data_IF_661659292076
#
_entry.id   IF_661659292076
#
_cell.length_a   1.000
_cell.length_b   1.000
_cell.length_c   1.000
_cell.angle_alpha   90.00
_cell.angle_beta   90.00
_cell.angle_gamma   90.00
#
_symmetry.space_group_name_H-M   'P 1'
#
loop_
_entity.id
_entity.type
_entity.pdbx_description
1 polymer ?
#
# COMPACT_ATOMS: atom_id res chain seq x y z
N UNK A 1 -8.21 2.77 -13.76
CA UNK A 1 -7.30 3.76 -13.18
C UNK A 1 -7.88 3.34 -11.09
N UNK A 2 -6.66 3.43 -10.70
CA UNK A 2 -7.44 3.71 -9.09
C UNK A 2 -8.75 4.74 -9.50
N UNK A 3 -9.65 4.25 -8.99
CA UNK A 3 -11.00 4.49 -8.82
C UNK A 3 -11.09 6.25 -7.78
N UNK A 4 -9.75 6.88 -8.20
CA UNK A 4 -9.50 8.31 -7.76
C UNK A 4 -9.82 9.28 -8.70
N UNK A 5 -10.78 10.13 -8.20
CA UNK A 5 -10.70 11.56 -9.50
C UNK A 5 -9.92 11.99 -9.78
N UNK A 6 -9.46 12.68 -11.18
CA UNK A 6 -8.19 13.03 -11.28
C UNK A 6 -8.12 14.28 -10.16
N UNK A 7 -8.96 15.14 -10.17
CA UNK A 7 -8.47 16.71 -9.36
C UNK A 7 -8.12 16.26 -8.25
N UNK A 8 -8.42 15.05 -7.13
CA UNK A 8 -7.71 14.58 -5.83
C UNK A 8 -6.44 14.30 -5.73
N UNK A 9 -5.86 13.66 -7.00
CA UNK A 9 -4.49 13.33 -7.14
C UNK A 9 -3.34 14.05 -6.69
N UNK A 10 -3.95 15.50 -7.00
CA UNK A 10 -2.58 15.88 -6.43
C UNK A 10 -2.24 16.34 -4.54
N UNK A 11 -3.68 16.11 -4.13
CA UNK A 11 -3.62 15.87 -2.83
C UNK A 11 -2.86 14.64 -2.13
N UNK A 12 -3.15 14.05 -3.05
CA UNK A 12 -2.59 12.88 -2.39
C UNK A 12 -0.96 11.97 -2.74
N UNK A 13 -0.83 12.91 -3.82
CA UNK A 13 1.06 12.98 -4.37
C UNK A 13 2.20 13.52 -2.74
N UNK A 14 1.70 14.22 -2.20
CA UNK A 14 2.55 14.24 -0.60
C UNK A 14 2.84 13.18 0.05
N UNK A 15 1.77 12.41 -0.13
CA UNK A 15 2.14 11.21 0.98
C UNK A 15 2.76 9.99 -0.07
N UNK A 16 2.88 10.04 -0.83
CA UNK A 16 3.75 9.03 -1.84
C UNK A 16 4.71 9.41 -2.05
N UNK A 17 5.04 10.72 -2.27
CA UNK A 17 6.34 11.40 -2.46
C UNK A 17 7.16 11.01 -0.78
N UNK A 18 6.71 11.33 0.28
CA UNK A 18 7.24 11.23 1.84
C UNK A 18 7.28 9.63 2.01
N UNK A 19 6.34 8.69 1.27
CA UNK A 19 6.50 6.85 1.38
C UNK A 19 8.02 6.51 0.70
N UNK A 20 8.44 7.56 -0.55
CA UNK A 20 9.48 7.59 -1.42
C UNK A 20 10.80 8.25 -0.80
N UNK A 21 10.46 8.90 0.24
CA UNK A 21 11.52 9.33 0.48
C UNK A 21 12.19 8.80 1.84
N UNK A 22 11.38 8.29 2.31
CA UNK A 22 11.47 7.27 3.75
C UNK A 22 11.55 5.93 2.87
N UNK A 23 11.96 5.35 1.97
CA UNK A 23 12.23 4.17 1.49
C UNK A 23 11.47 3.45 2.15
N UNK A 24 10.59 3.26 2.05
CA UNK A 24 9.43 2.60 2.94
C UNK A 24 9.05 1.11 2.96
N UNK A 25 10.06 0.37 3.31
CA UNK A 25 9.92 -1.71 3.22
C UNK A 25 10.23 -2.32 4.29
N UNK A 26 10.10 -3.32 4.30
CA UNK A 26 9.84 -4.55 5.53
C UNK A 26 9.19 -3.78 6.44
N UNK A 27 9.83 -3.71 7.86
CA UNK A 27 9.07 -3.84 8.66
C UNK A 27 8.14 -2.34 8.95
N UNK A 28 8.44 -1.11 7.97
CA UNK A 28 8.11 0.01 8.32
C UNK A 28 6.87 0.48 7.71
N UNK A 29 7.02 -0.43 6.43
CA UNK A 29 6.04 -0.98 5.52
C UNK A 29 4.65 -1.59 5.99
N UNK A 30 5.11 -2.75 6.86
CA UNK A 30 3.89 -3.49 8.18
C UNK A 30 3.42 -2.50 8.35
N UNK A 31 4.10 -1.72 9.04
CA UNK A 31 3.59 -0.93 10.37
C UNK A 31 2.75 0.29 9.89
N UNK A 32 2.95 0.94 8.57
CA UNK A 32 2.35 2.27 8.22
C UNK A 32 1.37 1.42 7.55
N UNK A 33 0.72 0.49 6.85
CA UNK A 33 0.09 -0.52 6.10
C UNK A 33 -0.87 -1.25 7.58
N UNK A 34 -0.51 -1.19 8.52
CA UNK A 34 -0.82 -1.69 9.59
C UNK A 34 -2.09 -0.74 10.89
N UNK A 35 -1.24 0.21 10.99
CA UNK A 35 -1.88 1.72 11.67
C UNK A 35 -2.74 2.52 10.65
N UNK A 36 -3.21 2.43 8.93
CA UNK A 36 -3.64 3.43 7.85
C UNK A 36 -5.12 3.35 8.61
N UNK A 37 -5.32 2.06 8.75
CA UNK A 37 -7.30 1.97 9.32
C UNK A 37 -7.41 2.28 11.13
N UNK A 38 -6.28 2.51 11.71
CA UNK A 38 -6.79 2.12 13.21
C UNK A 38 -6.43 3.91 13.38
N UNK A 39 -7.86 4.17 14.34
CA UNK A 39 -8.39 5.24 15.02
C UNK A 39 -7.29 5.87 15.84
N UNK A 40 -6.84 4.93 16.41
CA UNK A 40 -4.95 5.06 17.42
C UNK A 40 -4.16 5.03 16.97
N UNK A 41 -3.99 5.84 15.63
CA UNK A 41 -2.44 5.96 15.09
C UNK A 41 -1.58 5.85 15.85
N UNK A 42 -1.50 7.04 16.36
CA UNK A 42 -0.31 7.60 17.17
C UNK A 42 0.35 7.07 18.52
N UNK A 43 -0.85 5.77 18.81
CA UNK A 43 -0.52 5.09 20.06
C UNK A 43 0.41 3.92 19.70
N UNK A 44 0.31 3.17 18.34
CA UNK A 44 0.53 2.21 17.62
C UNK A 44 2.36 2.52 16.86
N UNK A 45 2.23 3.50 16.93
CA UNK A 45 3.30 3.89 15.79
C UNK A 45 4.62 4.24 16.92
N UNK A 46 5.68 3.50 17.07
CA UNK A 46 6.71 3.91 17.72
C UNK A 46 7.91 4.44 16.65
N UNK A 47 7.70 4.37 15.67
CA UNK A 47 8.09 5.20 13.77
C UNK A 47 7.87 6.42 13.88
N UNK A 48 8.96 7.32 13.90
CA UNK A 48 8.53 8.61 13.60
C UNK A 48 8.36 8.85 11.88
N UNK A 49 8.94 8.54 11.55
CA UNK A 49 8.67 8.19 9.69
C UNK A 49 7.54 7.59 9.64
N UNK A 50 6.78 6.62 10.54
CA UNK A 50 5.86 6.24 10.23
C UNK A 50 4.89 7.83 10.41
N UNK A 51 4.72 7.97 11.16
CA UNK A 51 4.27 9.09 12.31
C UNK A 51 4.02 10.72 11.37
N UNK A 52 5.21 10.78 10.68
CA UNK A 52 5.16 11.92 9.57
C UNK A 52 4.08 11.84 8.24
N UNK A 53 4.17 10.29 8.28
CA UNK A 53 3.66 9.87 7.08
C UNK A 53 1.85 10.27 6.94
N UNK A 54 1.30 9.56 8.42
CA UNK A 54 0.05 9.22 9.13
C UNK A 54 -0.22 10.64 9.02
N UNK A 55 0.25 11.36 9.53
CA UNK A 55 0.18 13.15 9.65
C UNK A 55 -0.55 13.75 8.39
N UNK A 56 0.74 13.61 7.23
CA UNK A 56 0.02 13.76 5.86
C UNK A 56 -0.54 13.22 5.36
N UNK A 57 -1.11 11.84 5.74
CA UNK A 57 -2.21 11.65 5.37
C UNK A 57 -3.88 12.03 6.46
N UNK A 58 -3.73 12.32 7.45
CA UNK A 58 -4.65 13.15 8.06
C UNK A 58 -4.58 14.73 7.56
N UNK A 59 -3.98 15.44 7.11
CA UNK A 59 -3.43 16.36 6.91
C UNK A 59 -4.65 16.71 5.28
N UNK A 60 -4.22 15.89 4.61
CA UNK A 60 -4.68 15.56 2.84
C UNK A 60 -6.39 14.85 3.56
N UNK A 61 -6.55 14.49 4.20
CA UNK A 61 -7.88 14.25 4.67
C UNK A 61 -8.30 12.42 3.85
N UNK A 62 -7.23 11.64 3.58
CA UNK A 62 -7.10 10.74 2.93
C UNK A 62 -8.07 9.61 3.66
N UNK A 63 -8.94 9.40 2.75
CA UNK A 63 -10.29 8.06 3.19
C UNK A 63 -10.05 6.77 2.77
N UNK A 64 -10.47 6.15 3.26
CA UNK A 64 -10.90 4.47 2.90
C UNK A 64 -11.29 4.41 1.45
N UNK A 65 -11.32 4.72 0.66
CA UNK A 65 -12.00 4.90 -0.83
C UNK A 65 -10.39 4.68 -1.73
N UNK A 66 -10.79 4.46 -3.04
CA UNK A 66 -10.15 4.87 -3.99
C UNK A 66 -8.60 5.90 -3.92
N UNK A 67 -8.53 6.51 -2.58
CA UNK A 67 -7.56 7.16 -1.89
C UNK A 67 -6.53 6.20 -1.79
N UNK A 68 -6.90 5.07 -0.74
CA UNK A 68 -5.22 4.30 -0.59
C UNK A 68 -5.29 3.44 -1.41
N UNK A 69 -6.03 3.16 -2.66
CA UNK A 69 -5.84 2.42 -3.77
C UNK A 69 -4.73 2.94 -4.63
N UNK A 70 -5.01 4.25 -4.69
CA UNK A 70 -4.32 5.46 -5.57
C UNK A 70 -3.02 5.55 -4.85
N UNK A 71 -2.90 5.75 -3.70
CA UNK A 71 -1.52 5.76 -2.86
C UNK A 71 -0.40 4.28 -3.02
N UNK A 72 -1.50 3.47 -2.69
CA UNK A 72 -0.31 2.28 -2.50
C UNK A 72 -0.08 2.05 -4.34
N UNK A 73 -0.79 1.95 -5.41
CA UNK A 73 -0.57 1.48 -6.92
C UNK A 73 0.54 2.56 -7.42
N UNK A 74 0.10 3.66 -6.59
CA UNK A 74 1.47 4.89 -7.50
C UNK A 74 2.73 4.11 -6.68
N UNK A 75 2.48 4.20 -5.42
CA UNK A 75 4.10 4.02 -4.85
C UNK A 75 4.25 2.74 -5.81
N UNK A 76 3.69 1.91 -5.50
CA UNK A 76 4.11 0.36 -6.67
C UNK A 76 4.68 0.59 -7.96
N UNK A 77 4.49 1.03 -8.76
CA UNK A 77 3.96 1.95 -10.25
C UNK A 77 5.45 2.73 -10.05
N UNK A 78 5.55 3.44 -9.35
CA UNK A 78 6.86 4.49 -9.23
C UNK A 78 8.38 4.12 -8.69
N UNK A 79 7.99 3.69 -7.36
CA UNK A 79 8.86 3.84 -6.48
C UNK A 79 9.37 2.13 -5.95
N UNK A 80 8.74 1.52 -6.10
CA UNK A 80 9.32 -0.64 -6.09
C UNK A 80 9.80 -0.59 -7.31
N UNK A 81 11.13 -0.97 -6.68
CA UNK A 81 12.51 -1.47 -7.97
C UNK A 81 11.84 -1.98 -8.66
N UNK A 82 11.57 -2.48 -10.18
CA UNK A 82 11.32 -3.26 -10.76
C UNK A 82 11.68 -4.63 -10.76
N UNK A 83 11.49 -5.42 -9.90
CA UNK A 83 11.29 -7.36 -10.22
C UNK A 83 10.32 -7.91 -9.62
N UNK A 84 10.24 -9.25 -9.93
CA UNK A 84 9.11 -9.90 -9.71
C UNK A 84 9.18 -10.25 -7.88
N UNK A 85 9.84 -10.56 -7.11
CA UNK A 85 10.11 -10.74 -5.89
C UNK A 85 10.10 -9.07 -5.24
N UNK A 86 10.35 -7.96 -5.52
CA UNK A 86 10.27 -6.95 -5.14
C UNK A 86 8.53 -6.25 -5.14
N UNK A 87 7.81 -6.75 -6.70
CA UNK A 87 6.06 -6.11 -6.61
C UNK A 87 5.61 -7.31 -5.40
N UNK A 88 6.41 -8.61 -5.74
CA UNK A 88 5.67 -9.95 -4.75
C UNK A 88 5.35 -9.25 -3.55
N UNK A 89 6.81 -9.18 -3.30
CA UNK A 89 7.02 -8.99 -1.64
C UNK A 89 5.95 -8.04 -1.17
N UNK A 90 5.50 -6.64 -2.24
CA UNK A 90 4.56 -5.46 -1.85
C UNK A 90 3.82 -5.80 -1.63
N UNK A 91 2.84 -6.70 -2.58
CA UNK A 91 1.61 -7.24 -2.69
C UNK A 91 1.64 -8.46 -1.12
N UNK A 92 2.49 -9.08 -0.83
CA UNK A 92 2.44 -9.75 0.25
C UNK A 92 2.07 -8.95 1.59
N UNK A 93 2.30 -7.97 1.71
CA UNK A 93 2.26 -7.17 2.73
C UNK A 93 1.11 -6.55 3.23
N UNK A 94 0.79 -5.85 1.77
CA UNK A 94 -0.72 -5.77 1.32
C UNK A 94 -1.43 -6.37 2.25
N UNK A 95 -1.53 -7.88 1.83
CA UNK A 95 -2.12 -8.63 2.35
C UNK A 95 -2.12 -9.32 3.54
N UNK A 96 -0.77 -9.46 4.50
CA UNK A 96 -0.63 -9.40 5.66
C UNK A 96 -1.53 -8.55 6.50
N UNK A 97 -1.18 -6.69 6.04
CA UNK A 97 -2.12 -6.14 6.59
C UNK A 97 -3.31 -6.39 6.21
N UNK A 98 -4.45 -6.85 5.64
CA UNK A 98 -5.53 -7.13 5.42
C UNK A 98 -6.51 -8.84 6.42
N UNK A 99 -5.26 -9.10 7.26
CA UNK A 99 -5.05 -10.55 7.89
C UNK A 99 -6.00 -9.90 9.39
N UNK A 100 -7.00 -10.31 9.73
CA UNK A 100 -7.88 -10.11 10.83
C UNK A 100 -7.04 -10.41 12.20
N UNK A 101 -6.34 -11.20 12.40
CA UNK A 101 -5.72 -11.69 13.72
C UNK A 101 -4.37 -11.47 13.44
N UNK A 102 -4.72 -10.46 14.72
CA UNK A 102 -2.89 -9.50 15.59
C UNK A 102 -2.97 -10.46 17.05
N UNK A 103 -2.07 -10.48 17.34
CA UNK A 103 -1.20 -11.20 18.26
C UNK A 103 -2.73 -12.33 19.08
N UNK A 104 -3.44 -12.82 18.43
CA UNK A 104 -4.44 -13.98 19.18
C UNK A 104 -5.57 -13.12 18.96
N UNK A 105 -6.04 -12.10 19.09
CA UNK A 105 -7.41 -11.09 19.08
C UNK A 105 -7.65 -10.71 17.75
N UNK A 106 -8.84 -10.78 17.24
CA UNK A 106 -9.99 -10.43 16.59
C UNK A 106 -10.27 -8.85 17.39
N UNK A 107 -9.23 -8.40 16.72
CA UNK A 107 -9.70 -7.11 16.70
C UNK A 107 -10.56 -6.35 15.73
N UNK A 108 -12.05 -6.43 16.83
CA UNK A 108 -13.08 -4.72 15.69
C UNK A 108 -12.35 -3.64 16.26
N UNK A 109 -11.83 -2.89 14.58
CA UNK A 109 -11.42 -2.10 14.85
C UNK A 109 -12.72 -1.28 13.41
N UNK A 110 -13.00 -0.28 14.16
CA UNK A 110 -14.05 0.47 13.31
C UNK A 110 -13.37 0.65 11.45
N UNK A 111 -14.20 0.96 10.69
CA UNK A 111 -14.08 0.93 9.53
C UNK A 111 -12.59 -0.02 8.64
N UNK A 112 -12.17 -1.03 9.15
CA UNK A 112 -11.35 -2.07 8.82
C UNK A 112 -12.14 -2.72 7.60
N UNK A 113 -13.30 -3.06 7.57
CA UNK A 113 -13.78 -3.56 5.97
C UNK A 113 -13.81 -2.67 4.97
N UNK A 114 -13.50 -1.05 4.57
CA UNK A 114 -13.69 -0.10 4.01
C UNK A 114 -11.97 -0.21 3.88
N UNK A 115 -10.98 -0.51 4.51
CA UNK A 115 -9.64 -0.47 4.34
C UNK A 115 -9.33 -1.94 3.69
N UNK A 116 -9.77 -3.01 3.98
CA UNK A 116 -9.63 -4.22 2.90
C UNK A 116 -9.77 -3.98 1.68
N UNK A 117 -11.47 -3.87 1.68
CA UNK A 117 -10.79 -4.08 0.50
C UNK A 117 -10.92 -3.24 -0.72
N UNK A 118 -10.16 -1.67 -0.21
CA UNK A 118 -8.95 -1.15 -0.82
C UNK A 118 -7.77 -1.69 -1.18
N UNK A 119 -7.16 -2.24 -0.21
CA UNK A 119 -6.25 -3.37 -0.05
C UNK A 119 -6.16 -3.98 -1.01
N UNK A 120 -7.10 -5.03 -0.81
CA UNK A 120 -7.34 -5.87 -2.18
C UNK A 120 -7.55 -5.42 -3.95
N UNK A 121 -7.96 -4.41 -3.42
CA UNK A 121 -8.19 -4.18 -4.67
C UNK A 121 -6.68 -2.98 -5.40
N UNK A 122 -5.62 -2.79 -4.60
CA UNK A 122 -4.68 -2.16 -4.61
C UNK A 122 -3.65 -3.43 -5.30
N UNK A 123 -3.92 -4.61 -4.13
CA UNK A 123 -3.13 -5.72 -4.72
C UNK A 123 -3.56 -6.67 -6.20
N UNK A 124 -4.90 -6.21 -6.90
CA UNK A 124 -5.17 -6.60 -7.52
C UNK A 124 -4.77 -5.72 -8.93
N UNK A 125 -5.09 -4.71 -8.74
CA UNK A 125 -4.16 -3.86 -9.64
C UNK A 125 -2.95 -3.47 -10.08
N UNK A 126 -2.18 -3.55 -8.71
CA UNK A 126 -0.56 -3.91 -8.79
C UNK A 126 0.01 -4.95 -9.42
N UNK A 127 -1.05 -6.68 -9.23
CA UNK A 127 -0.74 -7.85 -9.77
C UNK A 127 -0.94 -7.68 -11.09
N UNK A 128 -2.11 -7.03 -11.75
CA UNK A 128 -2.97 -7.35 -13.25
C UNK A 128 -1.93 -6.00 -14.24
N UNK A 129 -1.56 -4.63 -13.68
CA UNK A 129 -0.80 -3.84 -14.49
C UNK A 129 0.40 -4.04 -14.34
N UNK A 130 1.29 -4.34 -13.00
CA UNK A 130 2.40 -4.68 -12.99
C UNK A 130 3.26 -5.75 -13.01
N UNK A 131 2.66 -6.48 -12.21
CA UNK A 131 3.69 -7.53 -12.53
C UNK A 131 3.38 -8.68 -13.60
N UNK A 132 2.10 -8.84 -13.45
CA UNK A 132 1.78 -9.50 -14.92
C UNK A 132 2.35 -9.50 -16.00
N UNK A 133 2.13 -8.17 -16.33
CA UNK A 133 3.15 -7.37 -17.59
C UNK A 133 4.33 -7.64 -17.94
N UNK A 134 5.05 -7.24 -16.48
CA UNK A 134 6.37 -7.87 -16.28
C UNK A 134 7.09 -9.23 -16.55
N UNK A 135 6.30 -10.17 -15.97
CA UNK A 135 6.33 -11.55 -16.17
C UNK A 135 6.42 -12.06 -17.44
N UNK A 136 5.02 -11.58 -18.26
CA UNK A 136 5.01 -11.55 -19.35
C UNK A 136 6.34 -10.98 -20.19
N UNK A 137 6.95 -10.28 -20.23
CA UNK A 137 7.82 -9.30 -20.72
C UNK A 137 9.66 -10.57 -20.08
N UNK A 138 9.75 -10.78 -19.16
CA UNK A 138 10.94 -11.88 -18.72
C UNK A 138 10.89 -12.91 -19.32
N UNK A 139 9.38 -13.45 -19.32
CA UNK A 139 9.65 -14.73 -20.37
C UNK A 139 9.96 -14.60 -21.50
N UNK A 140 9.78 -13.76 -22.22
CA UNK A 140 9.64 -13.25 -23.61
C UNK A 140 11.30 -13.01 -23.86
N UNK A 141 11.93 -12.44 -22.84
CA UNK A 141 13.05 -11.84 -22.32
C UNK A 141 14.10 -13.24 -22.41
N UNK A 142 13.74 -13.98 -21.78
CA UNK A 142 14.37 -15.03 -20.95
C UNK A 142 14.55 -16.66 -21.47
N UNK A 143 13.26 -16.90 -22.18
CA UNK A 143 12.15 -18.24 -21.99
C UNK A 143 11.36 -18.47 -21.03
N UNK A 144 10.68 -19.23 -21.34
CA UNK A 144 9.54 -19.55 -19.77
C UNK A 144 10.42 -19.86 -18.85
N UNK A 145 10.19 -19.00 -17.71
CA UNK A 145 10.39 -19.91 -16.20
C UNK A 145 10.03 -21.06 -16.25
N UNK A 146 10.84 -22.16 -16.72
CA UNK A 146 10.83 -23.66 -15.94
C UNK A 146 10.87 -24.23 -14.69
#
# INVERSE_FOLDING_TARGET
MPYVKQERRPYLDPVVKEMAEANLTGEYLEQLLFVMYHEWRGALVGSPVVESILKNMDKVDVKPNGDINYILFKYAKYHIKPSYNNYKAFIGYIHKATNKTILGYQLRLDNWEDYIDEYREAAAEIRRKILAPYEDKKERENGPIL
#
